data_IF_495551529417
#
_entry.id   IF_495551529417
#
_cell.length_a   1.000
_cell.length_b   1.000
_cell.length_c   1.000
_cell.angle_alpha   90.00
_cell.angle_beta   90.00
_cell.angle_gamma   90.00
#
_symmetry.space_group_name_H-M   'P 1'
#
loop_
_entity.id
_entity.type
_entity.pdbx_description
1 polymer ?
#
# COMPACT_ATOMS: atom_id res chain seq x y z
N UNK A 1 10.73 84.17 4.15
CA UNK A 1 11.89 82.92 3.43
C UNK A 1 11.17 81.87 3.46
N UNK A 2 9.76 81.65 2.55
CA UNK A 2 9.14 80.31 2.19
C UNK A 2 10.41 79.06 1.85
N UNK A 3 9.52 78.24 2.85
CA UNK A 3 10.25 76.61 2.91
C UNK A 3 9.29 75.71 2.07
N UNK A 4 9.10 75.32 1.20
CA UNK A 4 8.54 74.33 0.36
C UNK A 4 9.06 72.60 0.49
N UNK A 5 7.76 72.00 1.34
CA UNK A 5 8.16 70.85 2.01
C UNK A 5 7.75 69.83 0.41
N UNK A 6 8.54 69.16 -0.27
CA UNK A 6 8.28 68.24 -1.58
C UNK A 6 7.59 67.37 -0.92
N UNK A 7 6.34 66.99 -1.01
CA UNK A 7 5.83 65.26 -0.82
C UNK A 7 6.09 64.43 -1.48
N UNK A 8 7.05 63.36 -1.31
CA UNK A 8 6.87 61.90 -2.07
C UNK A 8 5.86 61.30 -2.11
N UNK A 9 5.31 61.11 -2.96
CA UNK A 9 4.21 59.75 -3.11
C UNK A 9 5.24 58.62 -3.47
N UNK A 10 4.77 57.56 -2.26
CA UNK A 10 5.33 56.33 -2.63
C UNK A 10 4.64 55.46 -3.33
N UNK A 11 4.39 55.02 -4.48
CA UNK A 11 3.64 53.78 -5.22
C UNK A 11 4.21 52.98 -4.92
N UNK A 12 3.37 51.98 -4.26
CA UNK A 12 3.46 50.43 -4.13
C UNK A 12 3.54 49.97 -4.95
N UNK A 13 4.30 49.30 -6.41
CA UNK A 13 4.29 48.55 -6.74
C UNK A 13 4.09 46.88 -6.51
N UNK A 14 2.23 46.58 -6.45
CA UNK A 14 2.52 45.43 -6.35
C UNK A 14 2.58 44.62 -7.32
N UNK A 15 4.08 43.68 -7.46
CA UNK A 15 4.29 42.55 -8.28
C UNK A 15 3.23 41.55 -8.64
N UNK A 16 2.96 41.49 -9.65
CA UNK A 16 1.65 40.18 -9.97
C UNK A 16 2.48 38.91 -9.27
N UNK A 17 3.67 38.61 -9.38
CA UNK A 17 4.22 37.34 -8.81
C UNK A 17 4.08 37.18 -7.42
N UNK A 18 3.66 38.23 -6.67
CA UNK A 18 3.48 37.79 -5.23
C UNK A 18 1.64 37.87 -5.35
N UNK A 19 1.17 38.23 -6.04
CA UNK A 19 -0.19 37.57 -6.07
C UNK A 19 -0.44 36.06 -6.33
N UNK A 20 0.52 35.55 -7.13
CA UNK A 20 0.23 34.21 -7.55
C UNK A 20 0.71 33.54 -6.28
N UNK A 21 2.05 33.55 -5.57
CA UNK A 21 2.60 33.05 -4.67
C UNK A 21 1.42 33.05 -3.23
N UNK A 22 0.33 33.78 -2.86
CA UNK A 22 -0.69 33.54 -2.14
C UNK A 22 -1.44 32.50 -2.60
N UNK A 23 -1.79 32.87 -3.87
CA UNK A 23 -3.33 32.01 -3.91
C UNK A 23 -2.54 30.61 -4.28
N UNK A 24 -1.02 30.25 -4.26
CA UNK A 24 -0.53 28.75 -4.07
C UNK A 24 -0.39 28.13 -2.95
N UNK A 25 -0.62 28.94 -1.65
CA UNK A 25 -0.36 28.56 0.04
C UNK A 25 -2.11 28.27 0.31
N UNK A 26 -2.82 28.87 -0.42
CA UNK A 26 -4.62 28.71 -0.41
C UNK A 26 -5.18 27.72 -1.24
N UNK A 27 -4.66 27.25 -1.86
CA UNK A 27 -5.27 26.01 -2.30
C UNK A 27 -5.50 24.65 -1.39
N UNK A 28 -6.61 24.43 -0.87
CA UNK A 28 -6.64 23.23 -0.56
C UNK A 28 -5.40 22.24 -0.73
N UNK A 29 -4.66 21.77 -0.22
CA UNK A 29 -3.93 20.43 -0.09
C UNK A 29 -4.87 19.21 -0.17
N UNK A 30 -5.81 19.23 -1.19
CA UNK A 30 -6.33 18.09 -1.71
C UNK A 30 -5.75 16.80 -1.74
N UNK A 31 -5.87 16.44 -0.15
CA UNK A 31 -5.18 14.92 0.62
C UNK A 31 -6.36 14.22 -0.91
N UNK A 32 -5.58 13.64 -1.53
CA UNK A 32 -6.72 12.90 -2.96
C UNK A 32 -6.88 11.38 -1.37
N UNK A 33 -8.23 11.86 -0.97
CA UNK A 33 -8.94 10.81 -0.38
C UNK A 33 -9.89 9.91 -1.55
N UNK A 34 -9.48 8.35 -1.48
CA UNK A 34 -10.34 7.58 -2.22
C UNK A 34 -11.68 7.64 -1.46
N UNK A 35 -12.85 8.64 -2.54
CA UNK A 35 -13.86 8.28 -1.99
C UNK A 35 -14.62 6.96 -1.95
N UNK A 36 -14.94 6.87 -0.92
CA UNK A 36 -15.49 5.57 -0.23
C UNK A 36 -16.45 4.77 -1.06
N UNK A 37 -17.28 5.56 -1.72
CA UNK A 37 -17.98 4.81 -3.27
C UNK A 37 -16.70 3.58 -4.17
N UNK A 38 -15.66 4.57 -4.34
CA UNK A 38 -14.60 3.09 -4.60
C UNK A 38 -13.83 1.97 -3.80
N UNK A 39 -13.64 2.59 -2.90
CA UNK A 39 -13.61 1.82 -1.68
C UNK A 39 -14.91 0.69 -1.69
N UNK A 40 -15.54 0.66 -1.57
CA UNK A 40 -16.97 -0.05 -1.85
C UNK A 40 -17.10 -1.06 -3.02
N UNK A 41 -16.51 -0.50 -4.38
CA UNK A 41 -16.49 -1.11 -6.05
C UNK A 41 -15.67 -2.22 -5.83
N UNK A 42 -14.55 -1.06 -4.94
CA UNK A 42 -13.16 -2.64 -4.62
C UNK A 42 -13.53 -3.50 -3.55
N UNK A 43 -14.14 -3.28 -2.18
CA UNK A 43 -14.33 -3.91 -1.31
C UNK A 43 -15.31 -5.42 -1.75
N UNK A 44 -16.59 -5.14 -2.73
CA UNK A 44 -17.59 -5.67 -3.64
C UNK A 44 -16.81 -6.74 -4.62
N UNK A 45 -15.82 -5.93 -4.83
CA UNK A 45 -15.06 -6.69 -6.53
C UNK A 45 -13.96 -8.02 -5.40
N UNK A 46 -13.62 -7.83 -4.61
CA UNK A 46 -12.61 -8.61 -3.87
C UNK A 46 -13.51 -9.45 -3.08
N UNK A 47 -14.64 -9.00 -2.52
CA UNK A 47 -15.48 -10.27 -2.13
C UNK A 47 -15.74 -11.30 -3.14
N UNK A 48 -16.58 -10.82 -3.92
CA UNK A 48 -17.08 -11.92 -4.84
C UNK A 48 -15.85 -12.18 -5.54
N UNK A 49 -14.74 -11.85 -5.33
CA UNK A 49 -13.41 -13.01 -5.83
C UNK A 49 -13.06 -13.95 -5.33
N UNK A 50 -13.05 -14.21 -3.64
CA UNK A 50 -12.51 -14.37 -2.39
C UNK A 50 -13.55 -15.52 -1.94
N UNK A 51 -15.35 -14.86 -1.52
CA UNK A 51 -15.95 -15.60 -0.63
C UNK A 51 -16.06 -16.64 -1.24
N UNK A 52 -16.07 -17.99 -2.10
CA UNK A 52 -15.69 -19.06 -2.59
C UNK A 52 -15.19 -19.54 -2.13
N UNK A 53 -13.92 -19.41 -1.51
CA UNK A 53 -12.80 -19.87 -0.27
C UNK A 53 -13.52 -20.26 0.95
N UNK A 54 -13.59 -21.44 0.99
CA UNK A 54 -13.43 -21.70 2.77
C UNK A 54 -11.76 -21.16 3.13
N UNK A 55 -12.40 -20.42 4.53
CA UNK A 55 -10.87 -19.87 4.86
C UNK A 55 -10.39 -21.19 5.92
N UNK A 56 -9.18 -21.25 6.53
CA UNK A 56 -8.79 -21.76 7.75
C UNK A 56 -8.90 -20.50 8.82
N UNK A 57 -8.20 -21.53 10.16
CA UNK A 57 -7.65 -20.26 11.41
C UNK A 57 -6.55 -19.62 10.61
N UNK A 58 -6.63 -18.59 10.38
CA UNK A 58 -5.84 -17.16 10.46
C UNK A 58 -5.46 -16.17 11.31
N UNK A 59 -4.31 -16.12 11.80
CA UNK A 59 -4.26 -14.76 12.97
C UNK A 59 -3.77 -13.53 12.38
N UNK A 60 -2.59 -13.63 11.69
CA UNK A 60 -1.90 -12.38 10.99
C UNK A 60 -2.21 -12.07 9.70
N UNK A 61 -2.29 -10.67 9.76
CA UNK A 61 -1.94 -10.06 7.56
C UNK A 61 -0.45 -9.64 8.05
N UNK A 62 0.62 -10.27 6.94
CA UNK A 62 1.91 -9.82 6.97
C UNK A 62 2.43 -9.01 5.83
N UNK A 63 2.51 -8.02 6.47
CA UNK A 63 2.80 -6.81 4.69
C UNK A 63 4.41 -7.38 4.22
N UNK A 64 4.45 -6.85 3.17
CA UNK A 64 6.32 -6.89 2.16
C UNK A 64 5.81 -6.10 1.56
N UNK A 65 7.18 -5.38 0.95
CA UNK A 65 7.38 -5.11 -0.35
C UNK A 65 8.31 -6.05 -0.80
N UNK A 66 8.48 -6.11 -2.50
CA UNK A 66 9.13 -7.03 -3.12
C UNK A 66 10.40 -6.76 -3.56
N UNK A 67 11.07 -5.53 -2.77
CA UNK A 67 12.69 -4.82 -3.07
C UNK A 67 13.25 -4.68 -4.39
N UNK A 68 11.75 -4.86 -5.64
CA UNK A 68 12.05 -4.73 -7.32
C UNK A 68 11.27 -3.59 -7.45
N UNK A 69 11.46 -3.20 -8.67
CA UNK A 69 11.17 -2.33 -9.75
C UNK A 69 9.81 -3.35 -10.74
N UNK A 70 10.02 -4.86 -10.79
CA UNK A 70 8.82 -4.78 -11.56
C UNK A 70 8.77 -6.18 -10.60
N UNK A 71 7.81 -6.83 -11.27
CA UNK A 71 7.14 -8.12 -10.43
C UNK A 71 5.66 -8.58 -10.46
N UNK A 72 5.22 -9.63 -10.37
CA UNK A 72 3.90 -10.40 -10.83
C UNK A 72 4.04 -11.80 -9.78
N UNK A 73 3.15 -11.93 -9.87
CA UNK A 73 2.85 -13.54 -8.82
C UNK A 73 3.73 -14.50 -9.78
N UNK A 74 3.62 -14.86 -11.10
CA UNK A 74 4.41 -15.62 -11.84
C UNK A 74 6.13 -15.50 -12.14
N UNK A 75 6.50 -14.24 -11.84
CA UNK A 75 7.75 -13.97 -11.79
C UNK A 75 8.13 -14.00 -10.27
N UNK A 76 7.49 -13.94 -9.36
CA UNK A 76 7.58 -14.32 -8.19
C UNK A 76 7.76 -15.70 -8.31
N UNK A 77 6.68 -16.44 -8.33
CA UNK A 77 6.59 -18.30 -7.98
C UNK A 77 7.65 -19.00 -8.89
N UNK A 78 8.44 -18.16 -9.87
CA UNK A 78 9.39 -18.83 -10.91
C UNK A 78 10.66 -18.49 -10.03
N UNK A 79 10.55 -17.46 -9.53
CA UNK A 79 11.84 -17.18 -8.51
C UNK A 79 12.17 -18.13 -7.20
N UNK A 80 11.21 -18.48 -6.49
CA UNK A 80 10.99 -19.08 -5.66
C UNK A 80 11.20 -20.39 -5.68
N UNK A 81 10.52 -20.61 -6.80
CA UNK A 81 11.11 -22.27 -7.33
C UNK A 81 12.15 -22.99 -7.52
N UNK A 82 12.57 -21.60 -9.27
CA UNK A 82 13.82 -21.98 -9.66
C UNK A 82 15.24 -21.19 -8.71
N UNK A 83 14.95 -20.68 -7.96
CA UNK A 83 16.22 -19.83 -6.92
C UNK A 83 16.31 -20.31 -6.08
N UNK A 84 15.19 -20.03 -5.30
CA UNK A 84 14.54 -20.30 -3.76
C UNK A 84 14.86 -22.12 -3.41
N UNK A 85 14.30 -22.87 -4.61
CA UNK A 85 13.91 -24.31 -4.06
C UNK A 85 13.03 -24.49 -3.38
N UNK A 86 11.79 -23.39 -3.47
CA UNK A 86 10.53 -23.97 -2.56
C UNK A 86 9.69 -24.76 -3.51
N UNK A 87 9.43 -26.01 -3.19
CA UNK A 87 8.37 -27.05 -3.89
C UNK A 87 7.30 -26.33 -3.87
N UNK A 88 6.57 -25.18 -2.97
CA UNK A 88 5.30 -24.75 -3.29
C UNK A 88 4.90 -23.38 -4.31
N UNK A 89 6.00 -23.28 -4.63
CA UNK A 89 6.73 -21.81 -5.55
C UNK A 89 6.45 -20.93 -4.46
N UNK A 90 5.58 -19.60 -5.22
CA UNK A 90 5.46 -18.34 -4.64
C UNK A 90 4.96 -18.16 -3.27
N UNK A 91 5.26 -17.76 -2.32
CA UNK A 91 5.75 -17.55 -0.80
C UNK A 91 4.85 -17.16 0.19
N UNK A 92 3.88 -16.19 -0.74
CA UNK A 92 2.62 -15.04 -1.00
C UNK A 92 1.75 -15.28 -0.85
N UNK A 93 0.69 -15.34 -0.35
CA UNK A 93 -0.89 -15.45 -0.58
C UNK A 93 -1.26 -14.20 -1.43
N UNK A 94 -1.17 -12.93 -1.61
CA UNK A 94 -1.53 -12.41 -3.22
C UNK A 94 0.02 -11.30 -2.95
N UNK A 95 0.02 -10.49 -4.12
CA UNK A 95 0.64 -9.75 -4.92
C UNK A 95 0.04 -8.75 -5.52
N UNK A 96 0.44 -7.41 -4.84
CA UNK A 96 -0.19 -6.06 -5.08
C UNK A 96 0.54 -5.32 -6.31
N UNK A 97 0.20 -5.45 -7.62
CA UNK A 97 0.99 -4.60 -8.60
C UNK A 97 1.47 -3.54 -8.49
N UNK A 98 2.50 -2.59 -9.16
CA UNK A 98 2.82 -1.34 -9.06
C UNK A 98 2.35 -0.63 -10.84
N UNK A 99 2.16 -1.28 -11.56
CA UNK A 99 2.15 -1.29 -12.92
C UNK A 99 3.30 -1.29 -13.98
N UNK A 100 4.17 -2.13 -13.34
CA UNK A 100 5.36 -2.71 -14.04
C UNK A 100 5.41 -4.35 -14.04
N UNK A 101 5.29 -5.60 -14.52
CA UNK A 101 4.99 -6.70 -14.60
C UNK A 101 3.63 -6.72 -14.37
N UNK A 102 2.55 -6.32 -13.79
CA UNK A 102 1.54 -6.43 -13.22
C UNK A 102 0.91 -5.02 -12.89
N UNK A 103 -0.24 -4.53 -13.44
CA UNK A 103 -1.35 -3.58 -13.47
C UNK A 103 -1.44 -3.08 -11.96
N UNK A 104 -1.08 -1.66 -12.30
CA UNK A 104 -0.95 -1.08 -11.27
C UNK A 104 -2.63 -0.83 -10.31
N UNK A 105 -2.01 -1.58 -9.13
CA UNK A 105 -3.15 -1.76 -7.55
C UNK A 105 -4.02 -3.00 -8.23
N UNK A 106 -3.08 -3.96 -8.91
CA UNK A 106 -4.30 -5.31 -9.43
C UNK A 106 -3.62 -6.04 -7.89
N UNK A 107 -4.62 -6.96 -8.11
CA UNK A 107 -4.50 -8.12 -6.99
C UNK A 107 -4.11 -8.98 -7.48
N UNK A 108 -3.09 -9.99 -7.18
CA UNK A 108 -3.07 -11.41 -8.03
C UNK A 108 -2.86 -12.32 -7.06
N UNK A 109 -3.76 -12.83 -6.86
CA UNK A 109 -4.65 -14.34 -5.61
C UNK A 109 -3.25 -15.21 -6.14
N UNK A 110 -2.63 -15.93 -5.00
CA UNK A 110 -1.46 -17.26 -5.10
C UNK A 110 -1.93 -18.18 -4.74
N UNK A 111 -1.88 -19.51 -5.36
CA UNK A 111 -2.21 -20.76 -4.76
C UNK A 111 -2.25 -21.36 -3.53
N UNK A 112 -1.33 -20.50 -2.76
CA UNK A 112 -1.62 -20.71 -1.33
C UNK A 112 -2.87 -19.94 -0.56
N UNK A 113 -3.45 -19.25 -0.95
CA UNK A 113 -4.39 -18.83 -0.47
C UNK A 113 -5.95 -19.57 -1.40
N UNK A 114 -5.62 -19.73 -2.58
CA UNK A 114 -6.43 -20.96 -3.26
C UNK A 114 -6.78 -21.92 -2.38
N UNK A 115 -5.75 -22.60 -2.02
CA UNK A 115 -5.33 -24.07 -1.27
C UNK A 115 -5.51 -23.78 -0.11
N UNK A 116 -5.16 -22.77 0.89
CA UNK A 116 -5.46 -22.62 1.91
C UNK A 116 -3.99 -22.73 3.04
N UNK A 117 -2.72 -22.77 1.88
CA UNK A 117 -1.93 -22.98 2.76
C UNK A 117 -0.92 -22.32 3.06
N UNK A 118 0.00 -22.69 4.36
CA UNK A 118 1.08 -22.39 5.30
C UNK A 118 1.69 -21.07 3.91
N UNK A 119 2.57 -20.14 4.81
CA UNK A 119 2.97 -19.48 3.25
C UNK A 119 4.49 -19.48 3.53
N UNK A 120 5.05 -19.21 3.33
CA UNK A 120 6.74 -18.71 3.28
C UNK A 120 7.50 -17.56 3.42
N UNK A 121 6.65 -16.36 3.46
CA UNK A 121 6.96 -15.51 3.21
C UNK A 121 7.81 -15.13 4.55
N UNK A 122 8.13 -14.98 5.87
CA UNK A 122 8.83 -14.73 7.04
C UNK A 122 9.96 -15.67 7.47
N UNK A 123 9.69 -16.89 7.06
CA UNK A 123 10.51 -17.80 7.71
C UNK A 123 10.57 -18.20 9.22
N UNK A 124 9.99 -17.81 10.03
CA UNK A 124 9.30 -18.46 10.90
C UNK A 124 8.30 -19.08 11.11
N UNK A 125 8.49 -19.78 11.52
CA UNK A 125 7.06 -20.61 11.94
C UNK A 125 5.29 -20.28 12.05
N UNK A 126 5.62 -19.93 13.49
CA UNK A 126 4.12 -18.95 13.18
C UNK A 126 3.76 -18.53 12.50
N UNK A 127 4.40 -17.20 11.91
CA UNK A 127 3.94 -16.13 10.92
C UNK A 127 3.78 -16.80 9.72
N UNK A 128 4.64 -17.82 9.06
CA UNK A 128 4.29 -18.63 8.25
C UNK A 128 2.96 -19.36 8.23
N UNK A 129 2.64 -20.55 9.51
CA UNK A 129 1.72 -21.18 9.45
C UNK A 129 0.07 -20.37 9.36
N UNK A 130 0.34 -19.43 10.13
CA UNK A 130 -0.98 -18.63 10.51
C UNK A 130 -1.52 -17.29 10.10
N UNK A 131 -0.14 -16.44 9.00
CA UNK A 131 -0.08 -15.45 8.60
C UNK A 131 -0.39 -15.23 6.87
N UNK A 132 -1.12 -14.44 6.88
CA UNK A 132 -1.58 -14.30 5.37
C UNK A 132 -0.63 -13.35 4.78
N UNK A 133 0.49 -13.87 3.83
CA UNK A 133 1.56 -12.71 3.25
C UNK A 133 0.93 -11.71 2.11
N UNK A 134 0.83 -10.42 2.23
CA UNK A 134 0.41 -9.61 1.24
C UNK A 134 2.00 -8.92 0.73
N UNK A 135 2.17 -9.45 -0.81
CA UNK A 135 3.71 -8.64 -1.33
C UNK A 135 2.98 -7.62 -2.09
N UNK A 136 3.88 -6.38 -1.55
CA UNK A 136 3.63 -5.63 -3.06
C UNK A 136 4.71 -5.30 -3.88
N UNK A 137 4.64 -4.95 -5.26
CA UNK A 137 5.83 -4.97 -5.95
C UNK A 137 6.21 -3.17 -5.47
N UNK A 138 7.52 -3.14 -5.35
CA UNK A 138 8.29 -2.04 -5.34
C UNK A 138 9.38 -2.38 -4.30
N UNK A 139 10.51 -1.29 -4.40
CA UNK A 139 11.08 -0.98 -2.80
C UNK A 139 11.02 0.67 -2.09
N UNK A 140 10.08 0.13 -0.91
CA UNK A 140 9.89 1.04 -0.80
C UNK A 140 10.59 1.82 0.34
N UNK A 141 12.22 1.47 0.62
CA UNK A 141 13.10 2.03 1.26
C UNK A 141 13.16 3.17 0.07
N UNK A 142 13.29 2.99 -0.88
CA UNK A 142 13.65 4.14 -2.21
C UNK A 142 12.43 5.09 -2.36
N UNK A 143 11.05 4.75 -2.11
CA UNK A 143 9.80 5.11 -3.18
C UNK A 143 8.57 5.07 -2.44
N UNK A 144 7.49 5.90 -2.29
CA UNK A 144 6.49 5.89 -1.92
C UNK A 144 5.52 4.67 -2.74
N UNK A 145 4.31 4.07 -2.20
CA UNK A 145 3.64 3.43 -2.62
C UNK A 145 3.01 4.24 -3.61
N UNK A 146 2.32 3.34 -4.65
CA UNK A 146 1.31 4.62 -5.65
C UNK A 146 0.18 4.19 -5.17
N UNK A 147 -0.95 5.30 -5.24
CA UNK A 147 -2.21 5.84 -4.75
C UNK A 147 -3.54 4.17 -5.20
N UNK A 148 -2.94 3.61 -5.99
CA UNK A 148 -3.66 2.45 -7.20
C UNK A 148 -3.42 1.21 -5.63
N UNK A 149 -2.36 1.38 -5.30
CA UNK A 149 -1.45 0.10 -4.78
C UNK A 149 -1.83 0.29 -3.67
N UNK A 150 -2.61 1.62 -2.78
CA UNK A 150 -2.82 1.80 -1.09
C UNK A 150 -4.11 1.69 -0.97
N UNK A 151 -4.99 2.05 -2.16
CA UNK A 151 -6.45 1.52 -2.09
C UNK A 151 -6.81 0.10 -2.21
N UNK A 152 -5.95 -0.74 -3.45
CA UNK A 152 -5.66 -2.22 -3.03
C UNK A 152 -5.45 -2.21 -2.10
N UNK A 153 -4.52 -2.36 -1.13
CA UNK A 153 -4.28 -2.50 -0.11
C UNK A 153 -5.43 -2.41 1.15
N UNK A 154 -5.60 -1.21 1.41
CA UNK A 154 -6.86 -1.28 2.55
C UNK A 154 -8.18 -2.24 2.31
N UNK A 155 -8.97 -2.44 0.59
CA UNK A 155 -9.74 -3.01 0.33
C UNK A 155 -9.30 -4.44 1.06
N UNK A 156 -8.06 -5.28 0.38
CA UNK A 156 -7.66 -6.37 0.81
C UNK A 156 -7.60 -6.82 2.21
N UNK A 157 -7.10 -5.78 2.95
CA UNK A 157 -7.28 -5.52 4.54
C UNK A 157 -8.06 -5.98 4.94
N UNK A 158 -8.83 -4.61 4.93
CA UNK A 158 -10.37 -4.95 5.32
C UNK A 158 -11.15 -6.38 5.15
N UNK A 159 -11.30 -6.42 4.06
CA UNK A 159 -11.79 -8.08 3.45
C UNK A 159 -11.39 -8.97 4.26
N UNK A 160 -9.76 -9.56 4.61
CA UNK A 160 -9.35 -10.25 5.13
C UNK A 160 -9.45 -10.29 6.62
N UNK A 161 -9.51 -8.96 6.99
CA UNK A 161 -9.88 -8.76 8.38
C UNK A 161 -11.50 -9.51 9.07
N UNK A 162 -12.32 -9.30 7.91
CA UNK A 162 -13.52 -9.30 8.31
C UNK A 162 -13.92 -10.82 8.17
N UNK A 163 -13.06 -11.26 6.94
CA UNK A 163 -13.49 -12.87 6.89
C UNK A 163 -12.89 -14.04 7.20
N UNK A 164 -11.56 -13.41 8.42
CA UNK A 164 -11.05 -13.83 8.75
C UNK A 164 -11.11 -14.18 10.05
N UNK A 165 -11.68 -13.07 10.74
CA UNK A 165 -11.60 -12.43 12.11
C UNK A 165 -9.80 -12.00 12.38
N UNK A 166 -9.65 -11.18 11.91
CA UNK A 166 -7.97 -11.07 12.40
C UNK A 166 -8.25 -9.01 13.27
N UNK A 167 -7.58 -8.90 14.26
CA UNK A 167 -8.22 -7.91 14.41
C UNK A 167 -7.08 -6.68 13.89
N UNK A 168 -7.15 -5.27 14.31
CA UNK A 168 -5.91 -4.91 13.70
C UNK A 168 -4.68 -4.92 14.07
N UNK A 169 -4.27 -5.18 15.53
CA UNK A 169 -3.05 -5.62 16.31
C UNK A 169 -2.55 -6.93 15.32
N UNK A 170 -3.42 -7.35 14.75
CA UNK A 170 -2.09 -8.53 14.32
C UNK A 170 -1.94 -8.43 12.26
N UNK A 171 -2.50 -7.62 12.09
CA UNK A 171 -1.69 -6.74 10.95
C UNK A 171 0.24 -6.26 11.02
N UNK A 172 0.23 -6.80 10.75
CA UNK A 172 1.90 -6.76 10.95
C UNK A 172 2.82 -6.44 9.78
N UNK A 173 4.22 -5.38 9.85
CA UNK A 173 5.48 -5.34 8.99
C UNK A 173 6.13 -6.56 9.12
N UNK A 174 6.94 -6.77 8.06
CA UNK A 174 7.74 -8.17 8.48
C UNK A 174 8.70 -7.70 8.92
N UNK A 175 8.98 -6.52 9.12
CA UNK A 175 9.88 -5.88 10.21
C UNK A 175 9.68 -6.23 11.50
N UNK A 176 8.45 -6.40 12.15
CA UNK A 176 8.03 -6.74 13.13
C UNK A 176 7.55 -7.96 13.61
N UNK A 177 8.14 -8.69 13.02
CA UNK A 177 8.31 -10.46 12.76
C UNK A 177 9.44 -10.82 13.14
N UNK A 178 10.52 -10.35 12.22
CA UNK A 178 11.88 -10.39 12.20
C UNK A 178 12.84 -9.27 11.86
N UNK A 179 14.53 -9.74 11.83
CA UNK A 179 15.00 -8.37 11.45
C UNK A 179 15.17 -8.42 9.46
N UNK A 180 14.63 -7.27 9.00
CA UNK A 180 14.48 -6.72 7.66
C UNK A 180 14.08 -5.50 7.48
N UNK A 181 14.36 -4.46 6.85
CA UNK A 181 13.34 -3.64 6.64
C UNK A 181 12.81 -3.57 5.95
N UNK A 182 12.24 -4.93 5.52
CA UNK A 182 10.57 -4.73 4.96
C UNK A 182 9.44 -4.47 5.55
N UNK A 183 8.93 -3.74 4.84
CA UNK A 183 8.15 -3.48 3.39
C UNK A 183 9.42 -1.96 3.29
N UNK A 184 9.74 -1.70 3.96
CA UNK A 184 10.72 0.14 3.94
C UNK A 184 10.17 1.11 4.50
N UNK A 185 10.73 1.89 4.44
CA UNK A 185 10.83 2.72 5.36
C UNK A 185 9.87 4.02 4.84
N UNK A 186 9.67 4.41 3.63
CA UNK A 186 8.03 5.08 3.10
C UNK A 186 7.32 4.00 3.12
N UNK A 187 6.90 3.01 3.73
CA UNK A 187 5.19 2.16 3.76
C UNK A 187 4.66 2.85 4.69
N UNK A 188 3.22 3.27 4.43
CA UNK A 188 2.83 4.26 5.27
C UNK A 188 1.65 3.77 6.04
N UNK A 189 2.47 2.77 6.84
CA UNK A 189 1.43 1.75 7.42
C UNK A 189 -0.46 1.94 8.30
N UNK A 190 -0.28 3.32 8.60
CA UNK A 190 -1.37 4.01 9.53
C UNK A 190 -2.63 4.75 8.10
N UNK A 191 -1.60 4.47 7.06
CA UNK A 191 -2.65 4.75 5.96
C UNK A 191 -3.89 2.92 5.49
N UNK A 192 -3.96 2.05 6.09
CA UNK A 192 -4.47 0.91 5.87
C UNK A 192 -5.47 1.07 7.13
N UNK A 193 -5.71 1.96 7.68
CA UNK A 193 -6.64 1.97 9.02
C UNK A 193 -7.35 3.75 9.05
N UNK A 194 -7.35 4.32 7.72
CA UNK A 194 -8.09 5.37 7.85
C UNK A 194 -9.56 4.98 7.40
N UNK A 195 -10.46 5.36 8.21
CA UNK A 195 -11.95 4.72 8.25
C UNK A 195 -12.07 4.80 6.82
N UNK A 196 -12.22 3.61 6.18
CA UNK A 196 -13.41 3.68 5.03
C UNK A 196 -15.01 3.53 5.70
N UNK A 197 -15.59 4.63 5.70
CA UNK A 197 -16.88 4.69 6.32
C UNK A 197 -17.91 3.98 7.59
#
# INVERSE_FOLDING_TARGET
MHIQVKRYMYIVFFSPAIACLLAYLMLPVHKPTITGEHLLAGLDSVTRQLEQYKTREWKYIIIHHSATKTGNAAEFDKYHRETRRWKNGLGYHFVVGNGNGSGNGYIEIGDRWLQQQSGAHVGINNYNRYGIGICMVGNFNEHYPSRAQMASMVVLVQYLQKQCNISTENILLHKDCKTTDCPGKNFPFGHLFVQSL
#
